data_IF_594787673054
#
_entry.id   IF_594787673054
#
_cell.length_a   1.000
_cell.length_b   1.000
_cell.length_c   1.000
_cell.angle_alpha   90.00
_cell.angle_beta   90.00
_cell.angle_gamma   90.00
#
_symmetry.space_group_name_H-M   'P 1'
#
loop_
_entity.id
_entity.type
_entity.pdbx_description
1 polymer ?
#
# COMPACT_ATOMS: atom_id res chain seq x y z
N UNK A 1 -8.47 8.93 -3.11
CA UNK A 1 -7.40 8.37 -3.94
C UNK A 1 -6.01 8.03 -3.24
N UNK A 2 -5.35 8.90 -2.33
CA UNK A 2 -4.31 8.38 -1.44
C UNK A 2 -4.38 7.53 -0.43
N UNK A 3 -5.93 7.46 0.32
CA UNK A 3 -6.09 6.78 1.44
C UNK A 3 -6.19 5.52 0.92
N UNK A 4 -7.13 5.19 -0.27
CA UNK A 4 -7.49 3.94 -1.09
C UNK A 4 -6.11 3.39 -1.59
N UNK A 5 -5.26 4.25 -1.96
CA UNK A 5 -4.05 3.70 -1.96
C UNK A 5 -3.20 2.76 -1.12
N UNK A 6 -2.63 3.81 -0.15
CA UNK A 6 -2.65 2.97 1.45
C UNK A 6 -3.32 2.10 1.66
N UNK A 7 -4.75 1.79 1.51
CA UNK A 7 -5.47 1.03 2.31
C UNK A 7 -5.22 -0.70 1.02
N UNK A 8 -4.91 0.15 -0.34
CA UNK A 8 -4.64 -1.78 -0.87
C UNK A 8 -3.32 -1.90 -1.04
N UNK A 9 -2.16 -1.32 -0.77
CA UNK A 9 -1.36 -2.04 -0.99
C UNK A 9 -0.84 -1.97 0.42
N UNK A 10 -0.87 -1.40 1.21
CA UNK A 10 0.00 -2.08 2.89
C UNK A 10 0.92 -1.34 3.35
N UNK A 11 1.35 -0.36 2.15
CA UNK A 11 2.33 0.20 2.43
C UNK A 11 2.63 1.76 3.90
N UNK A 12 3.22 1.97 4.59
CA UNK A 12 3.10 3.07 5.02
C UNK A 12 2.72 4.46 4.52
N UNK A 13 2.49 5.61 5.34
CA UNK A 13 1.83 6.57 5.15
C UNK A 13 2.89 7.82 4.54
N UNK A 14 4.41 7.59 5.11
CA UNK A 14 5.45 8.04 4.06
C UNK A 14 6.01 7.53 2.99
N UNK A 15 5.56 6.37 2.38
CA UNK A 15 5.78 5.32 1.43
C UNK A 15 4.77 5.41 0.55
N UNK A 16 3.79 5.72 1.25
CA UNK A 16 2.37 6.08 -0.30
C UNK A 16 2.42 6.99 -0.46
N UNK A 17 2.90 8.16 0.23
CA UNK A 17 2.94 9.66 -0.48
C UNK A 17 4.09 10.18 -1.48
N UNK A 18 5.38 9.34 -1.28
CA UNK A 18 6.31 8.92 -2.34
C UNK A 18 6.65 7.99 -3.56
N UNK A 19 5.34 7.84 -3.86
CA UNK A 19 5.17 7.16 -5.19
C UNK A 19 5.15 8.23 -6.41
N UNK A 20 6.64 7.68 -6.68
CA UNK A 20 6.93 8.18 -8.13
C UNK A 20 6.28 7.12 -9.59
N UNK A 21 5.84 7.53 -10.50
CA UNK A 21 5.26 6.96 -11.69
C UNK A 21 6.58 6.10 -12.55
N UNK A 22 7.85 7.09 -11.75
CA UNK A 22 8.87 5.74 -12.71
C UNK A 22 9.12 4.43 -11.86
N UNK A 23 8.50 4.86 -10.60
CA UNK A 23 9.07 2.55 -9.72
C UNK A 23 7.69 2.19 -10.03
N UNK A 24 7.05 2.69 -11.15
CA UNK A 24 5.96 1.38 -10.94
C UNK A 24 5.65 1.22 -12.41
N UNK A 25 5.93 -0.45 -12.43
CA UNK A 25 5.75 -1.13 -13.70
C UNK A 25 4.67 -1.58 -13.44
N UNK A 26 3.60 -0.78 -14.71
CA UNK A 26 2.11 -1.32 -14.91
C UNK A 26 2.29 -2.62 -16.01
N UNK A 27 3.06 -2.80 -16.37
CA UNK A 27 2.83 -4.16 -17.24
C UNK A 27 3.13 -4.91 -16.31
N UNK A 28 3.82 -5.29 -15.47
CA UNK A 28 4.24 -6.39 -14.44
C UNK A 28 3.39 -5.93 -13.34
N UNK A 29 2.51 -5.08 -13.00
CA UNK A 29 1.53 -4.22 -11.99
C UNK A 29 2.36 -4.82 -11.26
N UNK A 30 3.69 -3.80 -11.03
CA UNK A 30 4.56 -4.21 -9.82
C UNK A 30 5.08 -2.36 -9.37
N UNK A 31 4.68 -2.06 -8.26
CA UNK A 31 5.37 -0.81 -7.44
C UNK A 31 6.63 -1.37 -6.73
N UNK A 32 8.05 -1.19 -7.36
CA UNK A 32 9.05 -1.02 -6.77
C UNK A 32 9.55 0.08 -5.75
N UNK A 33 9.63 -0.09 -4.75
CA UNK A 33 9.83 1.15 -3.78
C UNK A 33 11.67 1.18 -3.35
N UNK A 34 12.22 2.41 -3.91
CA UNK A 34 13.50 2.20 -3.72
C UNK A 34 13.83 2.35 -1.93
N UNK A 35 15.37 1.52 -1.83
CA UNK A 35 15.74 1.49 -0.15
C UNK A 35 15.69 2.86 0.15
N UNK A 36 15.71 4.20 -0.42
CA UNK A 36 15.84 5.45 -0.02
C UNK A 36 14.82 5.62 0.38
N UNK A 37 13.53 5.18 0.49
CA UNK A 37 12.06 5.79 1.12
C UNK A 37 11.74 4.50 1.96
N UNK A 38 12.65 3.35 2.09
CA UNK A 38 12.47 2.02 2.98
C UNK A 38 13.13 2.20 4.25
N UNK A 39 12.11 1.87 5.76
CA UNK A 39 12.59 1.87 7.08
C UNK A 39 13.51 0.85 6.68
N UNK A 40 13.50 -0.20 5.97
CA UNK A 40 14.55 -0.89 6.54
C UNK A 40 15.58 -0.96 5.29
N UNK A 41 15.72 -0.02 4.44
CA UNK A 41 17.12 -0.23 3.66
C UNK A 41 17.06 -0.85 2.40
N UNK A 42 16.28 -1.31 1.96
CA UNK A 42 15.67 -2.36 1.49
C UNK A 42 14.68 -2.23 0.54
N UNK A 43 14.95 -2.29 -0.60
CA UNK A 43 13.79 -2.12 -1.88
C UNK A 43 12.50 -3.43 -1.69
N UNK A 44 11.46 -2.91 -1.64
CA UNK A 44 10.17 -3.11 -1.51
C UNK A 44 9.27 -3.34 -2.78
N UNK A 45 9.06 -4.26 -3.27
CA UNK A 45 8.50 -5.14 -4.38
C UNK A 45 7.14 -5.40 -3.82
N UNK A 46 6.03 -4.27 -4.27
CA UNK A 46 4.83 -3.88 -3.79
C UNK A 46 3.49 -5.06 -4.92
N UNK A 47 3.07 -5.87 -5.59
CA UNK A 47 1.79 -6.36 -5.86
C UNK A 47 1.01 -5.45 -5.96
N UNK A 48 0.74 -4.89 -7.25
CA UNK A 48 -0.56 -4.09 -7.41
C UNK A 48 -2.01 -5.25 -7.61
N UNK A 49 -2.79 -4.84 -7.27
CA UNK A 49 -4.11 -5.41 -7.51
C UNK A 49 -4.89 -4.44 -8.45
N UNK A 50 -5.89 -4.56 -9.02
CA UNK A 50 -6.55 -4.53 -10.28
C UNK A 50 -6.77 -3.10 -9.56
N UNK A 51 -7.35 -2.66 -8.79
CA UNK A 51 -8.15 -1.74 -7.95
C UNK A 51 -7.09 -0.62 -8.11
N UNK A 52 -5.52 -0.86 -7.03
CA UNK A 52 -4.76 -0.16 -7.00
C UNK A 52 -4.29 0.56 -8.99
N UNK A 53 -4.15 -0.40 -9.67
CA UNK A 53 -4.00 0.05 -11.17
C UNK A 53 -4.96 1.01 -11.46
N UNK A 54 -6.70 0.68 -11.32
CA UNK A 54 -7.64 2.03 -11.77
C UNK A 54 -7.17 3.31 -10.81
N UNK A 55 -6.74 3.15 -9.61
CA UNK A 55 -6.41 4.48 -9.24
C UNK A 55 -5.22 4.93 -9.63
N UNK A 56 -4.27 4.34 -10.26
CA UNK A 56 -2.86 5.20 -11.11
C UNK A 56 -3.42 5.40 -12.49
N UNK A 57 -4.91 4.86 -13.39
CA UNK A 57 -4.94 5.23 -14.19
C UNK A 57 -5.99 6.29 -14.16
N UNK A 58 -6.64 6.58 -12.91
CA UNK A 58 -7.25 7.91 -12.71
C UNK A 58 -6.43 8.96 -12.48
N UNK A 59 -5.29 9.23 -11.26
CA UNK A 59 -4.08 9.58 -11.09
C UNK A 59 -3.42 10.35 -12.04
N UNK A 60 -3.41 9.60 -13.30
CA UNK A 60 -2.93 9.93 -14.92
C UNK A 60 -2.87 10.75 -15.06
N UNK A 61 -4.32 11.04 -15.35
CA UNK A 61 -4.96 12.58 -16.16
C UNK A 61 -4.70 13.81 -14.72
N UNK A 62 -4.38 14.00 -13.52
CA UNK A 62 -4.52 14.57 -12.58
C UNK A 62 -2.61 15.33 -12.48
N UNK A 63 -1.64 14.36 -12.63
CA UNK A 63 -0.68 14.40 -11.81
C UNK A 63 0.65 13.26 -13.53
N UNK A 64 0.18 12.61 -14.00
CA UNK A 64 1.13 11.94 -15.09
C UNK A 64 1.49 12.28 -15.56
N UNK A 65 2.00 13.73 -15.61
CA UNK A 65 3.10 14.58 -16.36
C UNK A 65 3.94 15.63 -14.96
N UNK A 66 4.14 14.38 -14.02
CA UNK A 66 4.84 14.94 -12.73
C UNK A 66 5.63 14.12 -12.31
N UNK A 67 6.19 14.04 -11.51
CA UNK A 67 7.33 12.61 -10.72
C UNK A 67 6.20 12.23 -10.05
N UNK A 68 5.40 12.83 -9.42
CA UNK A 68 4.84 12.20 -7.94
C UNK A 68 3.57 11.83 -8.05
N UNK A 69 2.97 10.65 -8.23
CA UNK A 69 1.70 9.60 -8.35
C UNK A 69 0.99 10.97 -7.47
N UNK A 70 1.56 11.72 -6.13
CA UNK A 70 -0.07 11.60 -5.29
C UNK A 70 1.05 13.01 -4.96
N UNK A 71 0.46 14.38 -5.62
CA UNK A 71 1.52 15.37 -5.86
C UNK A 71 1.21 16.18 -4.44
N UNK A 72 1.63 17.13 -3.47
CA UNK A 72 1.07 18.15 -2.68
C UNK A 72 0.19 19.16 -3.64
N UNK A 73 -1.12 19.57 -3.14
CA UNK A 73 -2.09 20.78 -3.62
C UNK A 73 -1.57 21.90 -3.62
N UNK A 74 -1.15 22.69 -2.76
CA UNK A 74 -0.24 23.08 -2.35
C UNK A 74 0.94 23.82 -2.84
N UNK A 75 2.09 22.17 -3.57
CA UNK A 75 3.33 22.67 -3.83
C UNK A 75 3.62 21.27 -4.70
N UNK A 76 2.90 21.73 -5.90
CA UNK A 76 2.75 20.54 -7.29
C UNK A 76 3.93 19.61 -7.51
N UNK A 77 5.35 20.66 -7.37
CA UNK A 77 6.26 19.88 -7.79
C UNK A 77 6.92 18.89 -6.38
N UNK A 78 5.96 18.77 -5.25
CA UNK A 78 6.42 17.97 -4.09
C UNK A 78 5.78 16.76 -4.12
N UNK A 79 5.77 15.51 -3.33
CA UNK A 79 4.91 15.08 -3.19
C UNK A 79 3.43 15.54 -1.72
N UNK A 80 2.97 15.01 -1.72
CA UNK A 80 1.44 15.17 -0.42
C UNK A 80 2.49 15.14 0.94
N UNK A 81 2.16 15.66 1.69
CA UNK A 81 2.60 14.87 3.22
C UNK A 81 2.08 14.04 3.93
N UNK A 82 2.90 13.65 4.44
CA UNK A 82 2.40 11.88 4.97
C UNK A 82 1.25 12.36 5.83
N UNK A 83 1.00 12.91 6.83
CA UNK A 83 0.11 13.61 7.83
C UNK A 83 -1.33 13.65 6.60
N UNK A 84 -1.06 13.92 5.10
CA UNK A 84 -2.72 13.81 4.79
C UNK A 84 -3.61 13.44 4.46
N UNK A 85 -3.22 11.83 5.06
CA UNK A 85 -3.88 10.71 5.24
C UNK A 85 -4.79 10.55 6.02
N UNK A 86 -3.41 11.08 7.12
CA UNK A 86 -4.39 10.67 9.00
C UNK A 86 -4.99 12.18 8.87
N UNK A 87 -4.57 13.43 8.52
CA UNK A 87 -5.56 14.53 8.31
C UNK A 87 -6.76 14.37 8.22
N UNK A 88 -7.21 13.62 6.77
CA UNK A 88 -8.42 13.15 5.76
C UNK A 88 -9.38 12.45 6.79
N UNK A 89 -8.54 11.29 7.49
CA UNK A 89 -9.26 10.28 8.19
C UNK A 89 -10.05 11.13 9.53
N UNK A 90 -8.99 11.92 10.41
CA UNK A 90 -10.02 12.62 10.88
C UNK A 90 -11.26 13.51 10.83
N UNK A 91 -10.69 14.19 9.58
CA UNK A 91 -11.97 14.84 9.34
C UNK A 91 -13.27 13.85 8.57
N UNK A 92 -13.15 12.95 8.61
CA UNK A 92 -14.14 12.40 7.95
C UNK A 92 -14.63 11.27 9.35
N UNK A 93 -14.32 11.83 10.69
CA UNK A 93 -14.77 11.58 11.88
C UNK A 93 -14.41 10.45 12.49
N UNK A 94 -13.45 10.15 11.94
CA UNK A 94 -12.64 8.69 12.97
C UNK A 94 -11.55 8.90 13.79
N UNK A 95 -11.58 10.24 13.87
CA UNK A 95 -10.39 10.91 14.92
C UNK A 95 -10.17 10.16 16.23
N UNK A 96 -9.10 9.77 16.79
CA UNK A 96 -8.74 8.64 17.95
C UNK A 96 -9.01 7.17 17.61
N UNK A 97 -10.22 6.77 16.94
CA UNK A 97 -10.53 5.32 16.21
C UNK A 97 -9.66 4.60 15.18
N UNK A 98 -9.37 5.46 13.88
CA UNK A 98 -8.53 5.31 13.16
C UNK A 98 -7.67 6.12 12.86
N UNK A 99 -6.20 5.35 12.77
CA UNK A 99 -5.20 6.36 11.91
C UNK A 99 -4.47 5.76 10.86
N UNK A 100 -3.84 6.52 10.09
CA UNK A 100 -3.10 6.06 9.09
C UNK A 100 -2.87 4.43 8.40
N UNK A 101 -1.54 4.49 9.43
CA UNK A 101 -0.76 3.35 9.88
C UNK A 101 -1.92 2.24 10.25
N UNK A 102 -3.27 2.52 11.35
CA UNK A 102 -4.20 1.79 11.75
C UNK A 102 -4.65 0.89 9.99
N UNK A 103 -4.71 0.87 9.04
CA UNK A 103 -4.99 0.63 7.75
C UNK A 103 -4.10 -0.76 7.42
N UNK A 104 -2.67 -0.53 8.15
CA UNK A 104 -1.82 -1.90 8.04
C UNK A 104 -2.39 -3.07 8.95
N UNK A 105 -2.94 -2.69 10.30
CA UNK A 105 -3.58 -3.43 10.71
C UNK A 105 -4.20 -4.44 10.90
N UNK A 106 -5.35 -3.76 10.07
CA UNK A 106 -6.58 -4.25 9.82
C UNK A 106 -6.23 -4.91 8.31
N UNK A 107 -5.47 -4.84 7.62
CA UNK A 107 -5.44 -5.32 6.34
C UNK A 107 -4.88 -6.94 6.65
N UNK A 108 -3.48 -6.68 7.70
CA UNK A 108 -2.73 -7.62 8.25
C UNK A 108 -3.88 -8.81 9.21
N UNK A 109 -4.83 -8.06 9.84
CA UNK A 109 -5.82 -9.15 10.71
C UNK A 109 -6.87 -9.55 9.77
N UNK A 110 -7.44 -8.81 9.01
CA UNK A 110 -7.98 -9.35 7.99
C UNK A 110 -7.52 -10.90 6.95
N UNK A 111 -6.41 -10.66 6.85
CA UNK A 111 -5.60 -12.34 5.64
C UNK A 111 -5.60 -12.84 6.62
N UNK A 112 -5.22 -12.80 7.81
CA UNK A 112 -4.62 -13.25 8.60
C UNK A 112 -5.71 -14.27 9.03
N UNK A 113 -7.43 -13.92 10.00
CA UNK A 113 -8.13 -14.76 10.08
C UNK A 113 -9.08 -15.20 8.72
N UNK A 114 -8.72 -14.63 7.55
CA UNK A 114 -9.17 -15.49 6.48
C UNK A 114 -8.21 -16.89 6.25
N UNK A 115 -7.44 -16.86 6.81
CA UNK A 115 -6.31 -18.73 7.02
C UNK A 115 -6.28 -19.06 5.89
N UNK A 116 -6.25 -18.05 4.46
CA UNK A 116 -5.67 -18.37 3.36
C UNK A 116 -4.37 -17.98 2.82
N UNK A 117 -3.51 -17.40 3.55
CA UNK A 117 -2.15 -16.87 3.43
C UNK A 117 -1.21 -17.23 4.46
N UNK A 118 0.06 -17.88 4.51
CA UNK A 118 1.38 -17.98 5.50
C UNK A 118 1.51 -17.20 5.69
N UNK A 119 1.84 -16.77 7.16
CA UNK A 119 2.33 -15.43 7.91
C UNK A 119 3.97 -14.81 7.32
N UNK A 120 4.65 -15.93 6.82
CA UNK A 120 5.60 -15.15 5.65
C UNK A 120 5.23 -13.90 4.77
N UNK A 121 4.46 -14.56 4.21
CA UNK A 121 3.90 -13.77 3.04
C UNK A 121 3.27 -12.24 3.45
N UNK A 122 2.30 -12.53 4.78
CA UNK A 122 1.61 -11.29 5.33
C UNK A 122 2.91 -10.45 5.89
N UNK A 123 4.00 -11.03 6.38
CA UNK A 123 5.06 -10.00 6.67
C UNK A 123 5.90 -9.12 5.89
N UNK A 124 6.17 -10.35 4.76
CA UNK A 124 7.01 -9.63 3.35
C UNK A 124 5.93 -8.74 2.78
N UNK A 125 4.79 -8.70 2.74
CA UNK A 125 3.79 -7.62 1.84
C UNK A 125 4.00 -6.28 3.02
N UNK A 126 4.13 -6.35 4.09
CA UNK A 126 4.64 -5.38 5.37
C UNK A 126 5.82 -4.26 5.50
N UNK A 127 6.72 -5.44 4.49
CA UNK A 127 8.60 -5.23 4.43
C UNK A 127 8.82 -5.31 6.26
N UNK A 128 8.44 -6.30 6.88
CA UNK A 128 8.74 -6.99 8.07
C UNK A 128 9.92 -7.35 7.81
N UNK A 129 11.44 -7.19 8.47
CA UNK A 129 12.48 -8.53 8.64
C UNK A 129 12.12 -8.82 9.83
N UNK A 130 12.45 -10.35 9.72
CA UNK A 130 12.49 -11.49 10.67
C UNK A 130 13.90 -10.77 11.65
N UNK A 131 13.79 -10.64 13.06
CA UNK A 131 14.79 -10.14 14.00
C UNK A 131 15.73 -11.05 13.63
N UNK A 132 15.40 -12.37 13.43
CA UNK A 132 16.88 -13.53 13.56
C UNK A 132 17.35 -13.42 12.20
N UNK A 133 18.59 -12.64 12.52
CA UNK A 133 19.13 -12.46 11.14
C UNK A 133 19.35 -14.02 10.54
N UNK A 134 19.68 -14.73 11.13
CA UNK A 134 20.12 -16.18 10.87
C UNK A 134 19.02 -16.87 10.08
N UNK A 135 17.40 -16.34 10.21
CA UNK A 135 16.54 -17.25 9.42
C UNK A 135 16.34 -16.01 8.16
N UNK A 136 16.66 -14.83 8.49
CA UNK A 136 16.51 -13.84 7.35
C UNK A 136 17.35 -13.93 6.11
N UNK A 137 18.57 -14.76 6.31
CA UNK A 137 19.75 -15.28 5.26
C UNK A 137 19.02 -16.44 4.50
N UNK A 138 18.53 -17.11 5.13
CA UNK A 138 17.70 -18.37 4.79
C UNK A 138 16.78 -18.18 3.29
N UNK A 139 15.88 -17.13 4.51
CA UNK A 139 14.42 -16.68 3.46
C UNK A 139 14.28 -15.71 2.85
N UNK A 140 15.05 -16.20 1.56
CA UNK A 140 15.28 -14.76 0.77
C UNK A 140 14.21 -14.86 -1.03
N UNK A 141 13.12 -15.48 -0.66
CA UNK A 141 12.56 -15.74 -1.07
C UNK A 141 10.80 -14.38 -0.79
N UNK A 142 11.22 -13.69 -1.72
CA UNK A 142 10.41 -12.27 -1.75
C UNK A 142 8.60 -12.47 -2.02
N UNK A 143 8.28 -13.84 -2.27
CA UNK A 143 6.91 -14.50 -2.15
C UNK A 143 6.20 -14.06 -2.89
N UNK A 144 6.51 -13.51 -4.18
CA UNK A 144 5.78 -12.45 -4.95
C UNK A 144 4.22 -13.10 -5.64
N UNK A 145 4.58 -14.60 -6.19
CA UNK A 145 3.38 -14.81 -6.73
C UNK A 145 2.27 -15.05 -5.54
N UNK A 146 2.48 -15.11 -4.23
CA UNK A 146 1.78 -15.07 -3.17
C UNK A 146 1.18 -13.86 -2.85
N UNK A 147 1.77 -12.95 -3.05
CA UNK A 147 1.42 -11.35 -2.35
C UNK A 147 1.07 -10.73 -3.58
N UNK A 148 0.70 -11.37 -4.70
CA UNK A 148 0.06 -10.88 -6.13
C UNK A 148 -1.37 -11.55 -5.47
N UNK A 149 -1.05 -12.77 -5.48
CA UNK A 149 -2.98 -13.22 -5.28
C UNK A 149 -3.63 -12.54 -3.70
N UNK A 150 -2.73 -12.48 -2.56
CA UNK A 150 -2.53 -11.73 -1.17
C UNK A 150 -3.47 -9.99 -1.58
N UNK A 151 -2.89 -9.42 -2.75
CA UNK A 151 -2.82 -8.03 -2.80
C UNK A 151 -4.39 -8.16 -3.68
N UNK A 152 -4.86 -9.03 -4.60
CA UNK A 152 -6.18 -9.13 -4.83
C UNK A 152 -7.12 -9.41 -3.93
N UNK A 153 -6.91 -10.51 -3.38
CA UNK A 153 -7.45 -11.18 -2.79
C UNK A 153 -7.87 -10.03 -1.54
N UNK A 154 -7.16 -8.90 -0.95
CA UNK A 154 -7.30 -7.85 0.08
C UNK A 154 -8.40 -6.88 -0.69
N UNK A 155 -8.15 -6.45 -2.06
CA UNK A 155 -8.49 -5.47 -3.08
C UNK A 155 -10.01 -5.90 -3.48
N UNK A 156 -10.42 -7.47 -3.62
CA UNK A 156 -11.51 -7.96 -3.89
C UNK A 156 -12.39 -7.45 -2.25
N UNK A 157 -11.69 -8.26 -0.90
CA UNK A 157 -12.38 -8.23 -0.19
C UNK A 157 -12.89 -6.65 0.91
N UNK A 158 -11.97 -5.33 0.34
CA UNK A 158 -12.41 -4.23 0.35
C UNK A 158 -13.53 -3.53 -0.35
N UNK A 159 -13.63 -4.14 -1.55
CA UNK A 159 -14.48 -3.71 -2.88
C UNK A 159 -15.97 -4.15 -2.08
N UNK A 160 -15.71 -5.63 -1.55
CA UNK A 160 -17.15 -6.26 -1.21
C UNK A 160 -17.43 -5.43 0.11
N UNK A 161 -16.97 -5.28 1.23
CA UNK A 161 -17.13 -4.79 2.11
C UNK A 161 -17.76 -2.99 1.79
N UNK A 162 -17.09 -1.97 0.85
CA UNK A 162 -17.75 -1.37 0.58
C UNK A 162 -18.94 -1.04 -0.47
N UNK A 163 -19.30 -1.98 -1.20
CA UNK A 163 -20.32 -2.28 -1.78
C UNK A 163 -21.65 -3.15 -0.36
N UNK A 164 -20.99 -3.78 0.28
CA UNK A 164 -22.25 -3.81 1.79
C UNK A 164 -22.76 -2.67 2.20
N UNK A 165 -21.98 -1.95 2.25
CA UNK A 165 -21.70 -0.69 3.08
C UNK A 165 -22.90 0.29 2.43
N UNK A 166 -22.77 0.36 1.34
CA UNK A 166 -23.78 1.66 0.01
C UNK A 166 -25.14 0.64 0.06
N UNK A 167 -25.36 -0.65 0.36
CA UNK A 167 -26.95 -1.23 0.20
C UNK A 167 -27.42 -0.90 2.24
N UNK A 168 -26.38 -1.22 2.77
CA UNK A 168 -27.04 -0.70 4.01
C UNK A 168 -27.48 0.64 4.37
#
# INVERSE_FOLDING_TARGET
MLIEWQLLTWVRPGEAVRARWSDIDTTNSIWNIPADFMKMKKLHKVPLSKEALRILELMKSISGHREWVFPSIKAPLNHMHEQTANAAIIRMGFGGELVAHGMRSIARTAAEESGKFRAEVLEAALAHSKKDEIIAAYNRAEYLIERQSLMQWWSDYVQAQRSNALVA
#
